data_IF_918226355989
#
_entry.id   IF_918226355989
#
_cell.length_a   1.000
_cell.length_b   1.000
_cell.length_c   1.000
_cell.angle_alpha   90.00
_cell.angle_beta   90.00
_cell.angle_gamma   90.00
#
_symmetry.space_group_name_H-M   'P 1'
#
loop_
_entity.id
_entity.type
_entity.pdbx_description
1 polymer ?
#
# COMPACT_ATOMS: atom_id res chain seq x y z
N UNK A 1 -0.18 11.72 -6.04
CA UNK A 1 -1.37 10.64 -6.86
C UNK A 1 -2.35 11.35 -6.63
N UNK A 2 -3.06 11.53 -8.05
CA UNK A 2 -4.17 12.87 -8.26
C UNK A 2 -5.35 11.73 -8.91
N UNK A 3 -6.67 12.21 -8.15
CA UNK A 3 -7.89 11.48 -8.55
C UNK A 3 -8.96 12.46 -8.64
N UNK A 4 -9.94 12.02 -10.15
CA UNK A 4 -10.80 13.62 -10.34
C UNK A 4 -11.66 12.53 -10.35
N UNK A 5 -13.06 12.56 -9.71
CA UNK A 5 -14.19 11.72 -9.74
C UNK A 5 -15.09 12.45 -10.56
N UNK A 6 -16.01 12.61 -11.54
CA UNK A 6 -17.53 13.29 -11.97
C UNK A 6 -18.43 12.60 -12.33
N UNK A 7 -19.39 13.57 -12.46
CA UNK A 7 -20.92 13.39 -12.36
C UNK A 7 -21.12 13.74 -13.40
N UNK A 8 -21.88 13.48 -14.83
CA UNK A 8 -22.46 14.09 -15.32
C UNK A 8 -21.54 15.28 -16.04
N UNK A 9 -20.47 14.94 -16.06
CA UNK A 9 -19.03 16.09 -16.75
C UNK A 9 -19.13 17.30 -15.55
N UNK A 10 -19.55 16.98 -14.19
CA UNK A 10 -19.53 17.83 -13.21
C UNK A 10 -18.62 17.12 -12.01
N UNK A 11 -17.27 17.91 -11.70
CA UNK A 11 -16.67 17.70 -10.85
C UNK A 11 -16.89 17.31 -9.13
N UNK A 12 -16.65 16.00 -8.73
CA UNK A 12 -17.43 15.80 -7.27
C UNK A 12 -16.46 16.42 -6.02
N UNK A 13 -16.35 16.59 -5.17
CA UNK A 13 -15.51 17.05 -4.32
C UNK A 13 -15.15 15.74 -2.94
N UNK A 14 -14.16 15.02 -2.89
CA UNK A 14 -13.94 13.85 -1.80
C UNK A 14 -14.54 15.03 -0.70
N UNK A 15 -15.34 13.44 0.45
CA UNK A 15 -14.99 13.53 1.42
C UNK A 15 -16.64 14.45 1.69
N UNK A 16 -17.43 14.65 0.47
CA UNK A 16 -18.69 15.45 0.34
C UNK A 16 -19.68 14.92 -0.06
N UNK A 17 -18.99 14.57 -1.41
CA UNK A 17 -19.66 13.93 -2.68
C UNK A 17 -19.22 12.57 -3.16
N UNK A 18 -18.26 11.79 -2.24
CA UNK A 18 -17.63 10.49 -2.52
C UNK A 18 -16.94 10.39 -1.45
N UNK A 19 -16.31 8.88 -1.31
CA UNK A 19 -15.68 8.50 -0.86
C UNK A 19 -15.46 7.17 -1.25
N UNK A 20 -13.14 7.40 -0.76
CA UNK A 20 -12.51 6.44 -1.20
C UNK A 20 -11.89 5.58 -0.25
N UNK A 21 -12.02 4.21 -0.45
CA UNK A 21 -10.79 3.57 0.69
C UNK A 21 -9.87 2.81 -0.32
N UNK A 22 -8.95 3.23 0.12
CA UNK A 22 -7.77 3.37 -0.29
C UNK A 22 -7.41 1.61 -0.22
N UNK A 23 -7.49 1.30 0.66
CA UNK A 23 -6.92 -0.05 1.22
C UNK A 23 -7.98 -1.18 0.41
N UNK A 24 -9.22 -0.96 0.66
CA UNK A 24 -9.98 -2.09 -0.18
C UNK A 24 -9.82 -1.83 -2.03
N UNK A 25 -9.46 -0.31 -2.27
CA UNK A 25 -10.19 -0.18 -3.77
C UNK A 25 -11.53 0.36 -3.70
N UNK A 26 -12.45 0.56 -3.18
CA UNK A 26 -13.75 0.66 -3.23
C UNK A 26 -14.00 2.37 -2.90
N UNK A 27 -14.25 2.69 -3.89
CA UNK A 27 -15.05 3.81 -4.27
C UNK A 27 -16.74 4.28 -3.49
N UNK A 28 -17.01 4.77 -3.10
CA UNK A 28 -18.82 5.50 -2.23
C UNK A 28 -18.95 6.45 -3.22
N UNK A 29 -19.76 6.78 -3.91
CA UNK A 29 -20.80 7.87 -4.33
C UNK A 29 -21.41 8.08 -3.18
N UNK A 30 -21.47 9.38 -2.42
CA UNK A 30 -22.77 9.94 -1.74
C UNK A 30 -24.18 11.07 -2.21
N UNK A 31 -23.59 11.23 -2.80
CA UNK A 31 -24.10 12.76 -3.58
C UNK A 31 -25.71 12.05 -4.43
N UNK A 32 -26.41 12.25 -4.01
CA UNK A 32 -27.75 12.33 -4.27
C UNK A 32 -28.23 12.22 -5.79
N UNK A 33 -27.34 13.26 -6.59
CA UNK A 33 -27.78 13.37 -8.19
C UNK A 33 -27.35 12.22 -8.78
N UNK A 34 -26.12 10.88 -8.30
CA UNK A 34 -25.55 9.78 -8.44
C UNK A 34 -27.10 8.28 -8.19
N UNK A 35 -27.77 8.55 -7.73
CA UNK A 35 -29.08 7.85 -7.58
C UNK A 35 -29.88 7.84 -8.78
N UNK A 36 -30.02 8.77 -9.99
CA UNK A 36 -30.96 8.85 -10.74
C UNK A 36 -30.22 7.82 -11.77
N UNK A 37 -31.29 7.33 -12.51
CA UNK A 37 -30.79 5.94 -13.39
C UNK A 37 -30.31 6.54 -14.85
N UNK A 38 -30.07 8.08 -15.62
CA UNK A 38 -29.40 8.87 -15.98
C UNK A 38 -27.79 9.53 -15.61
N UNK A 39 -27.84 8.37 -14.44
CA UNK A 39 -26.21 9.01 -13.94
C UNK A 39 -25.16 8.72 -14.77
N UNK A 40 -24.63 9.21 -15.29
CA UNK A 40 -23.04 8.99 -16.00
C UNK A 40 -21.84 9.20 -14.50
N UNK A 41 -21.18 8.30 -14.56
CA UNK A 41 -20.08 8.67 -13.62
C UNK A 41 -18.58 7.88 -13.94
N UNK A 42 -17.51 9.38 -14.10
CA UNK A 42 -16.15 8.98 -14.90
C UNK A 42 -14.96 9.04 -13.82
N UNK A 43 -14.83 8.32 -13.51
CA UNK A 43 -13.30 7.99 -12.68
C UNK A 43 -11.88 7.99 -13.08
N UNK A 44 -11.26 9.34 -13.30
CA UNK A 44 -9.36 8.98 -13.33
C UNK A 44 -9.11 9.06 -12.13
N UNK A 45 -8.17 8.17 -12.41
CA UNK A 45 -7.32 7.98 -11.18
C UNK A 45 -5.62 8.03 -11.80
N UNK A 46 -4.79 8.45 -11.13
CA UNK A 46 -3.41 8.19 -11.26
C UNK A 46 -2.94 7.19 -10.28
N UNK A 47 -2.81 5.54 -10.27
CA UNK A 47 -2.04 4.77 -9.53
C UNK A 47 -0.64 5.34 -9.27
N UNK A 48 -0.13 6.17 -8.20
CA UNK A 48 1.50 5.80 -7.72
C UNK A 48 1.61 4.07 -7.76
N UNK A 49 2.71 3.19 -8.13
CA UNK A 49 2.66 1.93 -7.12
C UNK A 49 3.14 1.67 -5.96
N UNK A 50 1.90 1.93 -5.00
CA UNK A 50 1.85 1.80 -3.55
C UNK A 50 2.47 0.25 -3.08
N UNK A 51 2.85 -0.78 -3.95
CA UNK A 51 2.86 -1.81 -3.47
C UNK A 51 4.14 -2.35 -4.19
N UNK A 52 5.34 -1.69 -3.74
CA UNK A 52 6.43 -2.43 -3.78
C UNK A 52 6.43 -2.65 -1.71
N UNK A 53 5.99 -3.75 -1.71
CA UNK A 53 6.03 -4.97 -0.33
C UNK A 53 7.73 -5.06 -0.93
N UNK A 54 8.48 -4.52 -0.36
CA UNK A 54 10.03 -4.83 -0.03
C UNK A 54 10.10 -5.82 1.03
N UNK A 55 10.00 -7.18 0.56
CA UNK A 55 10.31 -8.32 1.51
C UNK A 55 11.40 -7.73 2.03
N UNK A 56 11.69 -7.65 3.49
CA UNK A 56 13.04 -7.48 4.05
C UNK A 56 12.92 -8.24 5.52
N UNK A 57 14.04 -9.79 4.99
CA UNK A 57 13.70 -10.76 6.28
C UNK A 57 14.90 -10.31 6.71
N UNK A 58 15.44 -10.79 8.00
CA UNK A 58 16.33 -10.13 8.75
C UNK A 58 16.33 -11.58 9.76
N UNK A 59 17.12 -12.09 9.51
CA UNK A 59 17.34 -13.60 10.38
C UNK A 59 18.58 -13.52 10.95
N UNK A 60 18.49 -13.75 12.69
CA UNK A 60 20.20 -13.76 13.37
C UNK A 60 19.54 -14.25 15.12
N UNK A 61 21.34 -14.84 15.14
CA UNK A 61 21.38 -15.54 16.61
C UNK A 61 22.62 -15.24 17.12
N UNK A 62 22.38 -15.34 18.69
CA UNK A 62 23.47 -14.81 19.27
C UNK A 62 24.11 -15.66 20.44
N UNK A 63 24.67 -16.41 20.38
CA UNK A 63 25.59 -16.85 21.42
C UNK A 63 26.05 -16.36 22.60
N UNK A 64 25.83 -16.93 23.70
CA UNK A 64 26.66 -15.99 24.74
C UNK A 64 27.64 -17.63 25.67
N UNK A 65 28.91 -17.09 25.84
CA UNK A 65 29.92 -18.06 27.30
C UNK A 65 29.95 -17.32 28.42
N UNK A 66 29.44 -17.55 29.15
CA UNK A 66 30.60 -17.12 30.93
C UNK A 66 31.55 -17.56 30.94
N UNK A 67 32.96 -16.85 30.84
CA UNK A 67 33.84 -17.11 31.06
C UNK A 67 34.36 -17.05 32.61
N UNK A 68 33.38 -16.39 33.40
CA UNK A 68 33.66 -15.98 35.15
C UNK A 68 32.48 -15.59 35.63
N UNK A 69 32.69 -15.20 36.46
CA UNK A 69 31.30 -14.58 37.60
C UNK A 69 31.06 -13.08 37.06
N UNK A 70 31.67 -12.06 36.14
CA UNK A 70 31.47 -10.89 35.82
C UNK A 70 31.55 -10.71 33.95
N UNK A 71 32.48 -12.28 33.53
CA UNK A 71 33.10 -12.10 32.10
C UNK A 71 32.47 -12.86 31.23
N UNK A 72 31.91 -12.69 30.46
CA UNK A 72 31.51 -13.66 29.03
C UNK A 72 31.56 -13.08 27.85
N UNK A 73 32.33 -13.92 26.56
CA UNK A 73 32.03 -13.98 25.33
C UNK A 73 30.69 -13.95 24.45
N UNK A 74 30.41 -12.92 23.23
CA UNK A 74 29.47 -13.82 22.98
C UNK A 74 29.55 -13.70 21.11
N UNK A 75 28.99 -13.99 20.10
CA UNK A 75 29.24 -14.81 18.71
C UNK A 75 27.62 -14.00 18.20
N UNK A 76 27.70 -13.36 17.52
CA UNK A 76 26.48 -12.75 17.09
C UNK A 76 26.58 -13.26 15.84
N UNK A 77 25.72 -13.63 14.81
CA UNK A 77 25.21 -13.66 13.27
C UNK A 77 24.29 -12.93 12.98
N UNK A 78 24.20 -12.70 11.73
CA UNK A 78 23.01 -11.78 11.07
C UNK A 78 22.95 -12.34 9.57
N UNK A 79 21.49 -12.62 9.09
CA UNK A 79 21.49 -12.92 7.79
C UNK A 79 20.28 -11.79 7.34
N UNK A 80 20.88 -11.13 6.06
CA UNK A 80 19.95 -9.92 5.08
C UNK A 80 19.54 -10.22 4.38
N UNK A 81 18.02 -10.97 4.18
CA UNK A 81 18.11 -10.77 2.63
C UNK A 81 16.20 -9.98 2.24
N UNK A 82 16.75 -8.86 1.23
CA UNK A 82 15.84 -8.75 0.61
C UNK A 82 15.53 -9.03 -0.51
N UNK A 83 13.86 -9.48 -0.85
CA UNK A 83 13.90 -9.57 -2.80
C UNK A 83 12.62 -8.42 -2.82
N UNK A 84 12.69 -7.96 -4.00
CA UNK A 84 12.15 -7.03 -4.56
C UNK A 84 10.95 -8.06 -5.37
N UNK A 85 9.97 -8.02 -5.42
CA UNK A 85 8.72 -8.72 -5.99
C UNK A 85 8.45 -7.53 -7.27
N UNK A 86 9.57 -7.46 -8.01
CA UNK A 86 9.12 -6.78 -9.28
C UNK A 86 8.37 -7.69 -10.55
N UNK A 87 7.23 -7.90 -10.29
CA UNK A 87 6.21 -8.54 -11.42
C UNK A 87 6.10 -7.68 -12.43
N UNK A 88 6.89 -6.55 -13.18
CA UNK A 88 6.57 -6.52 -14.73
C UNK A 88 6.03 -8.10 -15.65
N UNK A 89 5.12 -8.14 -15.50
CA UNK A 89 4.49 -9.07 -16.53
C UNK A 89 4.39 -8.18 -17.48
N UNK A 90 5.31 -7.74 -19.04
CA UNK A 90 4.64 -7.14 -20.01
C UNK A 90 4.26 -7.71 -20.93
N UNK A 91 2.69 -7.72 -21.30
CA UNK A 91 2.50 -8.96 -22.20
C UNK A 91 2.44 -8.12 -23.52
N UNK A 92 2.86 -7.88 -24.51
CA UNK A 92 2.90 -7.47 -25.61
C UNK A 92 3.38 -8.40 -26.86
#
# INVERSE_FOLDING_TARGET
ESETVRLNGRPLTRDKDYTIDYFSGSLQVIAPEARRADAQIEIEYERASLFQLDKKTLLGGRLEYELGKDDFIGFTTLYFNQSTLDQRIRIG
#
